data_IF_212081054809
#
_entry.id   IF_212081054809
#
_cell.length_a   1.000
_cell.length_b   1.000
_cell.length_c   1.000
_cell.angle_alpha   90.00
_cell.angle_beta   90.00
_cell.angle_gamma   90.00
#
_symmetry.space_group_name_H-M   'P 1'
#
loop_
_entity.id
_entity.type
_entity.pdbx_description
1 polymer ?
#
# COMPACT_ATOMS: atom_id res chain seq x y z
N UNK A 1 -20.40 12.97 5.90
CA UNK A 1 -19.96 11.99 6.14
C UNK A 1 -19.72 10.72 4.77
N UNK A 2 -18.72 11.04 4.28
CA UNK A 2 -18.97 9.18 3.53
C UNK A 2 -17.73 8.30 4.02
N UNK A 3 -18.43 6.94 3.68
CA UNK A 3 -17.64 6.15 4.85
C UNK A 3 -17.77 4.76 3.36
N UNK A 4 -16.33 4.12 3.58
CA UNK A 4 -15.63 3.10 2.84
C UNK A 4 -15.32 1.56 3.72
N UNK A 5 -16.17 0.59 3.24
CA UNK A 5 -16.28 -0.49 3.72
C UNK A 5 -15.49 -2.27 3.17
N UNK A 6 -14.31 -2.49 3.65
CA UNK A 6 -13.25 -3.00 2.82
C UNK A 6 -13.92 -4.66 3.53
N UNK A 7 -14.75 -5.18 2.38
CA UNK A 7 -14.65 -6.36 2.28
C UNK A 7 -13.57 -7.71 2.28
N UNK A 8 -13.27 -7.99 3.41
CA UNK A 8 -11.51 -8.12 2.87
C UNK A 8 -11.90 -10.12 2.88
N UNK A 9 -12.52 -10.33 1.79
CA UNK A 9 -12.78 -11.94 1.19
C UNK A 9 -11.68 -13.13 1.52
N UNK A 10 -10.31 -12.45 0.12
CA UNK A 10 -9.37 -13.41 -0.02
C UNK A 10 -8.18 -12.65 0.65
N UNK A 11 -8.22 -11.77 2.08
CA UNK A 11 -7.17 -11.02 2.54
C UNK A 11 -6.96 -9.44 1.72
N UNK A 12 -5.88 -8.75 1.87
CA UNK A 12 -5.87 -7.06 1.57
C UNK A 12 -4.31 -6.97 1.21
N UNK A 13 -4.06 -6.17 0.06
CA UNK A 13 -2.81 -5.77 -0.15
C UNK A 13 -3.32 -4.25 -1.23
N UNK A 14 -1.90 -3.60 -1.38
CA UNK A 14 -2.65 -2.56 -1.67
C UNK A 14 -2.44 -2.27 -2.99
N UNK A 15 -2.69 -2.80 -3.73
CA UNK A 15 -2.71 -3.43 -5.20
C UNK A 15 -4.57 -3.52 -5.44
N UNK A 16 -4.86 -4.57 -4.50
CA UNK A 16 -6.32 -4.77 -3.89
C UNK A 16 -7.28 -4.16 -3.39
N UNK A 17 -6.67 -3.22 -2.88
CA UNK A 17 -7.17 -1.78 -2.02
C UNK A 17 -7.40 -0.88 -3.26
N UNK A 18 -6.18 -0.51 -3.80
CA UNK A 18 -6.22 0.75 -5.29
C UNK A 18 -7.22 0.14 -6.66
N UNK A 19 -7.21 -1.42 -6.66
CA UNK A 19 -8.06 -1.82 -7.74
C UNK A 19 -9.87 -1.11 -7.25
N UNK A 20 -9.50 -1.57 -5.72
CA UNK A 20 -11.00 -1.26 -5.30
C UNK A 20 -11.95 -0.35 -5.30
N UNK A 21 -11.11 0.96 -5.20
CA UNK A 21 -11.19 2.25 -5.46
C UNK A 21 -11.61 2.69 -6.61
N UNK A 22 -10.79 2.38 -7.37
CA UNK A 22 -11.05 2.15 -9.02
C UNK A 22 -11.94 1.46 -9.95
N UNK A 23 -12.33 0.50 -8.91
CA UNK A 23 -13.73 -0.01 -9.47
C UNK A 23 -14.55 0.90 -8.75
N UNK A 24 -14.27 1.33 -8.13
CA UNK A 24 -15.55 2.58 -6.99
C UNK A 24 -15.65 3.79 -7.64
N UNK A 25 -14.83 4.22 -8.83
CA UNK A 25 -14.98 5.38 -9.11
C UNK A 25 -13.69 6.24 -9.26
N UNK A 26 -12.40 5.97 -8.84
CA UNK A 26 -11.44 6.86 -9.03
C UNK A 26 -10.95 7.14 -9.81
N UNK A 27 -10.74 7.84 -10.47
CA UNK A 27 -9.59 8.08 -11.76
C UNK A 27 -8.26 8.06 -11.64
N UNK A 28 -7.96 6.47 -12.42
CA UNK A 28 -6.18 6.11 -12.20
C UNK A 28 -5.48 6.59 -12.54
N UNK A 29 -6.02 8.21 -13.90
CA UNK A 29 -5.04 9.07 -14.85
C UNK A 29 -4.57 10.09 -13.42
N UNK A 30 -5.68 10.53 -13.18
CA UNK A 30 -5.74 11.34 -11.39
C UNK A 30 -5.14 10.71 -10.37
N UNK A 31 -4.75 9.76 -10.03
CA UNK A 31 -4.30 8.68 -9.32
C UNK A 31 -2.59 8.45 -9.35
N UNK A 32 -2.58 8.22 -10.39
CA UNK A 32 -1.07 8.27 -11.25
C UNK A 32 -0.16 9.68 -11.13
N UNK A 33 -0.71 10.34 -11.78
CA UNK A 33 -0.47 12.16 -11.65
C UNK A 33 -0.09 12.26 -9.97
N UNK A 34 -0.84 12.21 -8.94
CA UNK A 34 -0.86 12.77 -7.76
C UNK A 34 0.26 11.91 -7.23
N UNK A 35 0.74 10.81 -7.37
CA UNK A 35 1.77 9.97 -6.95
C UNK A 35 3.05 10.14 -7.36
N UNK A 36 2.82 10.64 -8.88
CA UNK A 36 4.50 11.19 -9.61
C UNK A 36 4.51 13.11 -9.05
N UNK A 37 3.42 13.82 -8.47
CA UNK A 37 4.04 14.47 -7.56
C UNK A 37 4.41 14.54 -6.34
N UNK A 38 4.37 13.29 -5.79
CA UNK A 38 4.82 13.10 -4.54
C UNK A 38 6.02 12.68 -4.78
N UNK A 39 6.85 12.64 -6.04
CA UNK A 39 8.09 12.47 -6.15
C UNK A 39 8.13 10.57 -6.41
N UNK A 40 7.36 9.98 -6.98
CA UNK A 40 7.26 8.67 -7.01
C UNK A 40 7.62 8.72 -8.35
N UNK A 41 9.03 8.01 -9.37
CA UNK A 41 8.64 8.18 -10.85
C UNK A 41 9.24 6.17 -10.69
N UNK A 42 9.21 5.85 -12.07
CA UNK A 42 9.57 4.49 -12.58
C UNK A 42 7.99 3.93 -12.14
N UNK A 43 6.95 3.99 -12.39
CA UNK A 43 5.79 3.04 -12.20
C UNK A 43 4.25 3.77 -13.39
N UNK A 44 3.61 2.75 -13.76
CA UNK A 44 2.92 2.79 -14.34
C UNK A 44 1.37 1.83 -13.18
N UNK A 45 0.34 2.48 -13.55
CA UNK A 45 -0.87 2.16 -13.26
C UNK A 45 -1.84 1.52 -14.48
N UNK A 46 -2.07 0.48 -14.84
CA UNK A 46 -2.93 -0.03 -15.35
C UNK A 46 -4.39 -0.71 -14.77
N UNK A 47 -5.69 -0.34 -15.37
CA UNK A 47 -6.65 -0.78 -14.78
C UNK A 47 -7.14 -1.43 -15.89
N UNK A 48 -7.61 -2.75 -15.34
CA UNK A 48 -7.98 -3.76 -16.18
C UNK A 48 -9.22 -4.71 -15.56
N UNK A 49 -10.43 -4.28 -16.47
CA UNK A 49 -11.78 -5.39 -16.38
C UNK A 49 -10.91 -6.60 -16.82
N UNK A 50 -11.30 -7.28 -15.40
CA UNK A 50 -11.22 -8.86 -15.69
C UNK A 50 -12.49 -9.79 -15.45
N UNK A 51 -12.42 -10.97 -16.13
CA UNK A 51 -13.69 -11.64 -16.00
C UNK A 51 -13.04 -13.14 -15.29
N UNK A 52 -12.82 -13.63 -13.94
CA UNK A 52 -12.32 -14.76 -13.67
C UNK A 52 -13.69 -15.74 -13.06
N UNK A 53 -14.11 -17.04 -14.27
CA UNK A 53 -15.01 -18.18 -14.26
C UNK A 53 -16.49 -17.11 -13.60
N UNK A 54 -16.85 -15.92 -14.48
CA UNK A 54 -18.36 -15.12 -14.60
C UNK A 54 -18.51 -14.12 -13.17
N UNK A 55 -17.29 -14.19 -12.02
CA UNK A 55 -17.02 -13.14 -11.15
C UNK A 55 -16.13 -12.05 -12.14
N UNK A 56 -16.36 -10.86 -12.41
CA UNK A 56 -16.11 -9.77 -12.89
C UNK A 56 -15.25 -8.66 -11.69
N UNK A 57 -14.10 -8.12 -12.09
CA UNK A 57 -14.00 -7.02 -11.08
C UNK A 57 -12.86 -5.93 -12.22
N UNK A 58 -12.41 -5.06 -10.79
CA UNK A 58 -11.10 -4.62 -11.52
C UNK A 58 -9.85 -5.04 -11.30
N UNK A 59 -8.65 -5.87 -11.92
CA UNK A 59 -7.77 -5.76 -11.63
C UNK A 59 -6.72 -4.38 -11.77
N UNK A 60 -5.86 -4.14 -10.90
CA UNK A 60 -4.90 -2.58 -10.88
C UNK A 60 -3.34 -3.55 -11.13
N UNK A 61 -2.93 -3.16 -12.46
CA UNK A 61 -1.39 -3.70 -12.39
C UNK A 61 -0.51 -2.43 -12.10
N UNK A 62 0.30 -3.08 -11.11
CA UNK A 62 1.06 -1.73 -10.60
C UNK A 62 2.31 -2.26 -11.20
N UNK A 63 2.75 -1.48 -12.48
CA UNK A 63 4.01 -2.06 -13.27
C UNK A 63 5.33 -0.70 -12.51
N UNK A 64 6.11 -1.59 -12.12
CA UNK A 64 7.02 -0.97 -11.68
C UNK A 64 8.33 -1.05 -12.30
N UNK A 65 9.59 -0.06 -12.00
CA UNK A 65 10.70 -0.62 -12.89
C UNK A 65 11.63 -1.37 -11.66
N UNK A 66 11.75 -2.50 -11.35
CA UNK A 66 12.73 -2.94 -10.77
C UNK A 66 14.30 -2.68 -10.80
N UNK A 67 14.62 -1.47 -11.24
CA UNK A 67 15.98 -1.10 -10.95
C UNK A 67 15.94 -0.54 -9.61
N UNK A 68 15.11 -0.63 -8.42
CA UNK A 68 15.26 0.44 -7.69
C UNK A 68 15.84 -0.76 -6.76
N UNK A 69 16.69 -0.81 -5.64
CA UNK A 69 17.73 -1.71 -4.80
C UNK A 69 16.53 -2.13 -3.74
N UNK A 70 15.47 -0.97 -3.24
CA UNK A 70 14.75 -1.51 -2.72
C UNK A 70 14.97 -1.19 -1.07
N UNK A 71 15.53 -0.65 -0.51
CA UNK A 71 16.49 -0.47 0.93
C UNK A 71 15.84 1.05 1.51
N UNK A 72 14.34 1.25 1.93
CA UNK A 72 14.12 2.17 1.94
C UNK A 72 14.01 1.79 3.58
N UNK A 73 14.17 2.92 4.78
CA UNK A 73 13.40 2.93 5.96
C UNK A 73 11.99 3.46 6.29
N UNK A 74 11.34 3.26 7.04
CA UNK A 74 10.04 4.33 7.52
C UNK A 74 10.29 5.47 7.75
N UNK A 75 11.74 6.15 8.00
CA UNK A 75 12.32 7.32 7.86
C UNK A 75 12.48 7.87 6.64
N UNK A 76 12.56 7.35 5.82
CA UNK A 76 12.85 7.53 4.08
C UNK A 76 11.71 7.99 3.68
N UNK A 77 10.57 7.28 3.62
CA UNK A 77 9.17 6.92 3.06
C UNK A 77 8.49 8.21 3.62
N UNK A 78 8.91 8.11 5.15
CA UNK A 78 8.15 9.98 6.01
C UNK A 78 8.83 11.02 5.32
N UNK A 79 10.17 11.08 4.99
CA UNK A 79 10.34 12.02 4.97
C UNK A 79 10.09 12.47 2.79
N UNK A 80 9.62 11.58 2.48
CA UNK A 80 8.95 11.42 0.86
C UNK A 80 7.78 12.50 0.92
N UNK A 81 6.94 12.03 1.56
CA UNK A 81 5.70 12.26 2.02
C UNK A 81 5.94 13.39 2.73
N UNK A 82 6.56 13.98 3.58
CA UNK A 82 6.56 15.39 4.08
C UNK A 82 6.78 16.26 3.13
N UNK A 83 7.84 15.94 2.30
CA UNK A 83 8.12 16.96 1.14
C UNK A 83 6.72 16.75 -0.05
N UNK A 84 6.09 16.01 0.38
CA UNK A 84 5.42 16.08 -1.10
C UNK A 84 4.22 17.52 -1.34
N UNK A 85 3.71 17.63 -2.21
CA UNK A 85 2.69 18.69 -2.29
C UNK A 85 1.01 18.23 -2.19
N UNK A 86 0.96 17.25 -1.32
CA UNK A 86 -0.47 16.71 -1.04
C UNK A 86 -0.85 17.26 0.45
N UNK A 87 -2.39 16.86 0.74
CA UNK A 87 -3.24 17.39 2.02
C UNK A 87 -1.97 16.85 3.39
N UNK A 88 -2.01 17.71 4.02
CA UNK A 88 -1.94 17.66 6.17
C UNK A 88 -2.24 16.34 6.40
N UNK A 89 -3.53 16.50 6.26
CA UNK A 89 -4.36 15.20 6.70
C UNK A 89 -3.87 13.88 5.88
N UNK A 90 -3.33 13.93 4.39
CA UNK A 90 -2.98 12.58 4.23
C UNK A 90 -1.49 12.63 4.61
N UNK A 91 -0.72 13.85 4.40
CA UNK A 91 0.76 13.43 5.04
C UNK A 91 0.88 12.59 6.63
N UNK A 92 0.05 13.47 7.52
CA UNK A 92 -0.59 12.47 8.83
C UNK A 92 -0.69 10.74 8.57
N UNK A 93 -1.91 10.84 7.39
CA UNK A 93 -2.04 9.36 7.56
C UNK A 93 -0.98 8.53 7.23
N UNK A 94 -0.44 8.98 6.08
CA UNK A 94 0.76 8.21 5.42
C UNK A 94 1.61 7.61 6.40
N UNK A 95 2.23 9.29 6.96
CA UNK A 95 3.30 8.82 8.19
C UNK A 95 2.73 7.89 9.05
N UNK A 96 1.39 8.03 9.92
CA UNK A 96 1.13 6.69 10.98
C UNK A 96 0.99 5.42 10.69
N UNK A 97 0.95 5.34 9.24
CA UNK A 97 1.11 4.03 8.65
C UNK A 97 1.97 3.67 8.01
N UNK A 98 3.06 4.40 7.56
CA UNK A 98 4.80 3.81 7.87
C UNK A 98 5.62 3.74 9.25
N UNK A 99 4.60 4.96 10.30
CA UNK A 99 5.92 4.35 12.06
C UNK A 99 5.11 3.09 12.13
N UNK A 100 3.64 2.84 11.80
CA UNK A 100 3.24 1.37 12.54
C UNK A 100 3.65 0.22 11.55
N UNK A 101 4.38 0.27 10.35
CA UNK A 101 5.56 -0.78 9.29
C UNK A 101 6.71 -0.58 10.26
N UNK A 102 7.06 0.59 10.89
CA UNK A 102 8.81 0.07 11.32
C UNK A 102 8.56 -0.06 12.31
N UNK A 103 7.27 -0.05 13.49
CA UNK A 103 7.30 -0.43 14.76
C UNK A 103 7.41 -2.08 14.56
N UNK A 104 6.38 -2.70 13.70
CA UNK A 104 5.99 -3.88 13.48
C UNK A 104 7.60 -4.46 13.32
N UNK A 105 8.07 -4.19 12.01
CA UNK A 105 9.61 -5.05 11.88
C UNK A 105 10.53 -4.08 12.94
N UNK A 106 10.60 -3.21 13.13
CA UNK A 106 11.82 -2.84 14.31
C UNK A 106 11.29 -4.29 15.58
N UNK A 107 9.74 -4.18 15.71
CA UNK A 107 9.28 -5.58 16.85
C UNK A 107 10.15 -6.77 16.54
N UNK A 108 9.82 -7.17 15.32
CA UNK A 108 10.48 -8.39 14.66
C UNK A 108 11.81 -8.75 14.76
N UNK A 109 12.44 -7.60 14.28
CA UNK A 109 14.24 -7.66 13.99
C UNK A 109 15.05 -7.28 15.21
N UNK A 110 14.41 -6.91 15.93
CA UNK A 110 15.40 -6.29 17.33
C UNK A 110 15.51 -5.09 17.26
N UNK A 111 15.18 -4.20 16.21
CA UNK A 111 15.95 -2.97 15.95
C UNK A 111 15.31 -1.70 16.34
N UNK A 112 15.56 -0.50 16.28
CA UNK A 112 14.63 0.98 16.13
C UNK A 112 13.83 1.03 14.98
N UNK A 113 12.30 0.73 15.70
CA UNK A 113 11.30 1.36 14.39
C UNK A 113 11.81 2.35 13.60
N UNK A 114 12.76 3.39 13.59
CA UNK A 114 13.07 4.57 12.99
C UNK A 114 14.29 4.00 11.85
N UNK A 115 14.82 3.29 12.21
CA UNK A 115 16.39 2.62 11.57
C UNK A 115 16.28 1.38 10.97
N UNK A 116 15.14 0.47 11.36
CA UNK A 116 15.19 -0.68 10.68
C UNK A 116 14.59 -0.55 9.25
N UNK A 117 15.90 -1.46 8.68
CA UNK A 117 15.84 -1.53 7.14
C UNK A 117 14.24 -2.52 6.83
N UNK A 118 13.79 -2.03 5.64
CA UNK A 118 12.31 -2.69 5.25
C UNK A 118 12.99 -3.94 4.04
N UNK A 119 12.97 -5.44 4.52
CA UNK A 119 13.22 -6.11 4.01
C UNK A 119 12.53 -6.64 3.25
N UNK A 120 11.44 -6.38 3.47
CA UNK A 120 10.17 -6.83 2.47
C UNK A 120 9.14 -5.67 2.18
N UNK A 121 9.53 -4.74 2.39
CA UNK A 121 8.74 -3.50 2.51
C UNK A 121 9.28 -2.10 1.91
N UNK A 122 10.60 -1.68 1.28
CA UNK A 122 11.84 -0.99 1.32
C UNK A 122 11.18 -0.74 0.17
N UNK A 123 10.49 -0.98 -0.85
CA UNK A 123 10.76 -0.71 -2.76
C UNK A 123 9.13 0.61 -2.98
N UNK A 124 9.79 0.86 -3.69
CA UNK A 124 8.44 1.79 -4.40
C UNK A 124 7.06 1.17 -4.58
N UNK A 125 6.88 0.08 -4.28
CA UNK A 125 5.26 -0.87 -4.21
C UNK A 125 4.72 -0.37 -3.29
N UNK A 126 5.76 -0.58 -2.07
CA UNK A 126 5.09 -0.22 -0.96
C UNK A 126 4.81 1.59 -0.18
N UNK A 127 5.52 2.64 -1.06
CA UNK A 127 4.91 3.58 -1.11
C UNK A 127 3.60 4.36 -2.06
N UNK A 128 3.64 3.03 -3.20
CA UNK A 128 2.81 3.66 -4.35
C UNK A 128 1.15 2.70 -3.43
N UNK A 129 1.33 1.71 -2.74
CA UNK A 129 0.46 1.28 -1.51
C UNK A 129 -0.50 1.87 -1.09
N UNK A 130 0.90 2.59 0.40
CA UNK A 130 0.14 3.20 1.30
C UNK A 130 -0.60 4.77 0.71
N UNK A 131 0.43 5.75 -0.15
CA UNK A 131 0.36 6.90 -0.44
C UNK A 131 -0.79 7.53 -1.55
N UNK A 132 -0.78 6.10 -2.57
CA UNK A 132 -1.90 6.07 -3.78
C UNK A 132 -3.63 5.17 -2.56
N UNK A 133 -3.67 4.81 -1.79
CA UNK A 133 -5.17 4.56 -0.86
C UNK A 133 -5.16 5.56 -0.16
N UNK A 134 -4.15 6.16 0.42
CA UNK A 134 -4.42 7.14 1.57
C UNK A 134 -5.31 8.88 0.65
N UNK A 135 -4.94 8.56 -0.71
CA UNK A 135 -4.57 9.90 -1.96
C UNK A 135 -6.10 9.52 -2.67
N UNK A 136 -6.46 8.12 -2.88
CA UNK A 136 -7.62 7.31 -3.19
C UNK A 136 -8.52 7.83 -2.46
N UNK A 137 -8.67 7.59 -1.50
CA UNK A 137 -9.65 7.71 -0.81
C UNK A 137 -10.04 9.21 -0.30
N UNK A 138 -8.93 10.22 -0.69
CA UNK A 138 -9.16 11.48 -0.21
C UNK A 138 -9.50 11.77 -1.61
N UNK A 139 -9.62 11.69 -2.65
CA UNK A 139 -9.89 12.21 -3.79
C UNK A 139 -11.39 11.16 -4.04
N UNK A 140 -11.68 10.47 -3.67
CA UNK A 140 -13.04 10.02 -3.52
C UNK A 140 -13.70 10.79 -2.06
N UNK A 141 -13.25 11.55 -1.43
CA UNK A 141 -13.98 12.31 -0.24
C UNK A 141 -14.22 11.45 0.83
N UNK A 142 -13.37 10.09 0.89
CA UNK A 142 -13.53 9.16 1.89
C UNK A 142 -13.42 9.74 3.38
N UNK A 143 -14.35 9.70 4.14
CA UNK A 143 -13.95 10.26 5.59
C UNK A 143 -13.66 9.35 6.35
N UNK A 144 -14.02 7.94 6.33
CA UNK A 144 -14.03 7.05 7.45
C UNK A 144 -13.76 5.21 6.71
N UNK A 145 -12.94 4.82 6.89
CA UNK A 145 -12.55 3.60 6.39
C UNK A 145 -12.84 2.29 7.60
N UNK A 146 -14.13 1.52 7.18
CA UNK A 146 -14.05 0.27 8.06
C UNK A 146 -13.84 -1.08 7.34
N UNK A 147 -13.41 -2.34 8.05
CA UNK A 147 -13.18 -3.44 7.13
C UNK A 147 -13.73 -4.52 8.39
N UNK A 148 -13.74 -5.62 7.51
CA UNK A 148 -14.26 -7.11 7.88
C UNK A 148 -13.15 -7.51 8.68
N UNK A 149 -13.51 -8.33 9.25
CA UNK A 149 -11.66 -9.02 9.82
C UNK A 149 -11.21 -9.88 8.58
N UNK A 150 -9.45 -9.90 8.78
CA UNK A 150 -8.81 -10.03 7.74
C UNK A 150 -8.70 -11.27 7.47
N UNK A 151 -8.95 -12.18 6.74
CA UNK A 151 -8.18 -13.95 6.70
C UNK A 151 -6.96 -13.93 6.69
N UNK A 152 -6.69 -14.13 7.82
CA UNK A 152 -4.91 -14.31 7.87
C UNK A 152 -4.57 -15.60 6.95
N UNK A 153 -5.29 -16.86 6.66
CA UNK A 153 -5.25 -17.62 6.45
C UNK A 153 -4.35 -18.76 6.62
N UNK A 154 -4.07 -19.76 6.57
CA UNK A 154 -2.29 -20.85 6.98
C UNK A 154 -1.56 -21.57 5.50
N UNK A 155 -0.68 -21.94 6.11
CA UNK A 155 0.38 -22.53 5.22
C UNK A 155 2.00 -21.90 5.23
N UNK A 156 2.44 -21.84 3.58
CA UNK A 156 3.72 -20.96 4.36
C UNK A 156 3.91 -20.52 3.00
N UNK A 157 4.83 -19.42 2.87
CA UNK A 157 5.04 -18.64 2.18
C UNK A 157 6.85 -18.12 1.95
N UNK A 158 7.47 -18.06 0.89
CA UNK A 158 8.55 -17.74 0.69
C UNK A 158 9.05 -16.27 0.88
N UNK A 159 10.21 -15.94 1.69
CA UNK A 159 10.82 -14.66 2.04
C UNK A 159 12.10 -14.55 2.03
N UNK A 160 12.48 -12.96 1.99
CA UNK A 160 14.06 -13.00 2.12
C UNK A 160 14.63 -14.00 3.17
N UNK A 161 13.54 -13.90 4.38
CA UNK A 161 14.30 -14.86 5.32
C UNK A 161 14.10 -16.35 5.45
N UNK A 162 13.28 -16.48 4.16
CA UNK A 162 12.89 -18.16 3.81
C UNK A 162 11.82 -18.44 3.65
N UNK A 163 11.32 -19.78 4.12
CA UNK A 163 10.20 -20.35 4.18
C UNK A 163 9.40 -19.91 5.70
N UNK A 164 8.20 -19.29 5.61
CA UNK A 164 7.55 -18.74 7.16
C UNK A 164 6.55 -19.25 7.09
N UNK A 165 5.61 -19.57 8.12
CA UNK A 165 4.51 -20.16 8.09
C UNK A 165 3.47 -18.64 8.03
N UNK A 166 2.40 -18.94 7.43
CA UNK A 166 1.44 -17.73 7.30
C UNK A 166 0.75 -18.00 8.61
N UNK A 167 0.18 -16.68 9.38
CA UNK A 167 0.36 -15.77 8.85
C UNK A 167 2.37 -15.35 9.24
N UNK A 168 2.86 -14.66 8.07
CA UNK A 168 4.12 -14.60 8.76
C UNK A 168 4.49 -13.28 9.97
N UNK A 169 5.75 -13.19 10.26
CA UNK A 169 6.11 -12.43 11.69
C UNK A 169 5.63 -10.83 11.34
N UNK A 170 6.26 -10.23 9.84
CA UNK A 170 5.57 -8.70 9.62
C UNK A 170 5.27 -8.90 8.27
N UNK A 171 4.18 -8.30 7.70
CA UNK A 171 2.95 -8.51 6.71
C UNK A 171 2.46 -7.37 6.80
#
# INVERSE_FOLDING_TARGET
MKVAYVNAIGGASGDMLLASLVDSGLDVMGLSSALTSVGIEGFQLEALLEDRQGVKGTHLDVNIDRSDPGKRTPTDFIDIVNAAPISESSKSKCCEVFNMIGEAEGFVHGEDPGKVHLHELGTIDTIIDVVGVVLGLEMLSVEKLYSSPIPTGSGTVRTEHGLLPVPAPAT
#
